data_IF_914374445648
#
_entry.id   IF_914374445648
#
_cell.length_a   1.000
_cell.length_b   1.000
_cell.length_c   1.000
_cell.angle_alpha   90.00
_cell.angle_beta   90.00
_cell.angle_gamma   90.00
#
_symmetry.space_group_name_H-M   'P 1'
#
loop_
_entity.id
_entity.type
_entity.pdbx_description
1 polymer ?
#
# COMPACT_ATOMS: atom_id res chain seq x y z
N UNK A 1 0.24 13.83 10.48
CA UNK A 1 0.94 14.95 9.25
C UNK A 1 0.75 15.69 8.93
N UNK A 2 1.79 16.39 9.07
CA UNK A 2 2.14 17.80 8.20
C UNK A 2 1.96 17.86 6.73
N UNK A 3 0.86 18.86 6.04
CA UNK A 3 0.13 19.30 4.94
C UNK A 3 1.65 18.81 3.73
N UNK A 4 2.54 19.51 4.17
CA UNK A 4 3.70 19.89 2.79
C UNK A 4 3.66 18.10 2.26
N UNK A 5 4.00 17.41 2.98
CA UNK A 5 4.76 15.77 2.45
C UNK A 5 3.69 15.03 1.47
N UNK A 6 1.98 15.08 1.92
CA UNK A 6 1.25 14.90 0.80
C UNK A 6 0.86 15.25 -0.19
N UNK A 7 1.32 17.05 -0.20
CA UNK A 7 1.58 17.46 -1.48
C UNK A 7 2.60 17.24 -2.62
N UNK A 8 3.54 17.01 -2.10
CA UNK A 8 4.20 16.70 -2.33
C UNK A 8 4.52 15.47 -3.36
N UNK A 9 3.99 14.35 -2.68
CA UNK A 9 3.83 12.85 -2.91
C UNK A 9 2.72 12.55 -4.20
N UNK A 10 1.36 13.44 -4.44
CA UNK A 10 0.68 14.28 -5.11
C UNK A 10 1.32 14.63 -6.32
N UNK A 11 2.17 15.56 -6.56
CA UNK A 11 2.63 16.21 -7.51
C UNK A 11 3.65 15.04 -7.88
N UNK A 12 4.40 14.30 -7.52
CA UNK A 12 5.46 12.83 -7.92
C UNK A 12 4.08 12.39 -8.98
N UNK A 13 2.97 12.17 -7.94
CA UNK A 13 2.52 10.72 -8.58
C UNK A 13 2.06 11.01 -10.00
N UNK A 14 1.64 12.88 -10.01
CA UNK A 14 1.19 13.37 -10.80
C UNK A 14 1.90 13.25 -12.48
N UNK A 15 2.89 13.27 -11.60
CA UNK A 15 4.14 13.38 -13.24
C UNK A 15 4.36 11.64 -13.24
N UNK A 16 4.42 11.52 -12.59
CA UNK A 16 4.97 9.80 -13.42
C UNK A 16 3.77 9.25 -13.66
N UNK A 17 2.27 9.26 -13.74
CA UNK A 17 1.13 8.25 -13.86
C UNK A 17 1.11 8.86 -15.46
N UNK A 18 0.51 7.92 -15.82
CA UNK A 18 -0.18 8.02 -17.31
C UNK A 18 -1.65 8.72 -17.67
N UNK A 19 -1.91 9.24 -18.82
CA UNK A 19 -3.05 9.91 -18.43
C UNK A 19 -4.18 9.76 -18.10
N UNK A 20 -4.64 8.51 -17.44
CA UNK A 20 -5.42 7.79 -17.39
C UNK A 20 -5.81 8.02 -15.30
N UNK A 21 -6.96 8.97 -14.98
CA UNK A 21 -7.10 9.37 -13.65
C UNK A 21 -6.08 10.11 -12.46
N UNK A 22 -6.30 11.41 -12.45
CA UNK A 22 -5.27 12.37 -11.74
C UNK A 22 -5.38 11.61 -10.68
N UNK A 23 -4.49 11.22 -10.03
CA UNK A 23 -3.83 10.82 -8.29
C UNK A 23 -4.86 11.38 -7.64
N UNK A 24 -5.88 10.96 -6.42
CA UNK A 24 -6.73 11.67 -5.91
C UNK A 24 -5.78 11.39 -4.19
N UNK A 25 -6.10 12.14 -3.51
CA UNK A 25 -5.53 12.22 -1.89
C UNK A 25 -6.45 11.29 -1.29
N UNK A 26 -7.79 10.90 -1.81
CA UNK A 26 -8.13 9.48 -1.21
C UNK A 26 -7.77 8.32 -1.35
N UNK A 27 -7.17 8.26 -2.93
CA UNK A 27 -6.56 7.07 -3.18
C UNK A 27 -5.10 6.54 -2.57
N UNK A 28 -4.21 7.81 -2.93
CA UNK A 28 -2.92 8.05 -1.97
C UNK A 28 -3.40 7.37 -0.77
N UNK A 29 -3.83 7.96 0.09
CA UNK A 29 -3.99 7.50 1.45
C UNK A 29 -4.25 6.33 1.62
N UNK A 30 -5.66 5.58 1.05
CA UNK A 30 -5.60 4.42 1.03
C UNK A 30 -5.13 3.26 1.07
N UNK A 31 -4.42 3.48 -0.43
CA UNK A 31 -2.94 2.81 -0.77
C UNK A 31 -2.03 2.76 0.28
N UNK A 32 -1.46 3.98 0.79
CA UNK A 32 -0.68 3.97 2.11
C UNK A 32 -0.87 2.82 3.19
N UNK A 33 -2.52 3.22 3.86
CA UNK A 33 -2.92 2.16 4.47
C UNK A 33 -3.37 0.78 4.42
N UNK A 34 -3.36 0.30 3.20
CA UNK A 34 -3.25 -1.17 2.84
C UNK A 34 -1.82 -1.90 2.63
N UNK A 35 -1.41 -0.69 1.95
CA UNK A 35 -0.05 -1.59 1.72
C UNK A 35 0.75 -1.65 3.58
N UNK A 36 0.40 -0.85 4.28
CA UNK A 36 1.17 -0.75 5.47
C UNK A 36 0.50 -2.09 6.13
N UNK A 37 -0.63 -2.30 6.10
CA UNK A 37 -0.80 -3.13 6.99
C UNK A 37 -0.84 -4.75 6.48
N UNK A 38 0.13 -4.69 4.87
CA UNK A 38 0.39 -5.53 4.32
C UNK A 38 1.71 -6.04 4.67
N UNK A 39 2.78 -5.26 5.53
CA UNK A 39 4.03 -5.24 5.54
C UNK A 39 4.69 -7.00 6.06
N UNK A 40 3.81 -7.49 7.01
CA UNK A 40 4.78 -8.85 7.01
C UNK A 40 3.86 -9.79 5.74
N UNK A 41 3.00 -9.59 5.01
CA UNK A 41 2.74 -10.54 4.20
C UNK A 41 3.69 -10.26 2.59
N UNK A 42 4.08 -8.55 2.49
CA UNK A 42 4.96 -7.98 1.63
C UNK A 42 6.33 -8.94 1.66
N UNK A 43 7.33 -9.14 3.10
CA UNK A 43 8.27 -9.41 3.39
C UNK A 43 8.19 -11.25 3.38
N UNK A 44 7.19 -12.00 3.34
CA UNK A 44 6.60 -13.14 3.47
C UNK A 44 7.54 -14.29 2.30
N UNK A 45 7.32 -13.52 1.41
CA UNK A 45 7.47 -13.56 -0.10
C UNK A 45 8.64 -13.20 -0.57
N UNK A 46 9.78 -12.41 0.43
CA UNK A 46 11.00 -12.39 -0.26
C UNK A 46 12.04 -13.08 0.43
N UNK A 47 12.93 -13.28 -0.39
CA UNK A 47 14.39 -13.91 -0.03
C UNK A 47 14.57 -13.69 1.39
N UNK A 48 15.17 -15.04 1.97
CA UNK A 48 15.86 -15.15 3.38
C UNK A 48 16.44 -13.43 3.65
N UNK A 49 17.48 -13.42 2.73
CA UNK A 49 18.43 -12.50 2.61
C UNK A 49 17.79 -10.77 2.50
N UNK A 50 16.68 -10.52 2.66
CA UNK A 50 15.72 -9.34 2.42
C UNK A 50 15.68 -8.78 3.46
N UNK A 51 16.37 -7.69 4.23
CA UNK A 51 16.35 -6.88 5.36
C UNK A 51 14.64 -6.67 5.53
N UNK A 52 14.61 -7.00 6.80
CA UNK A 52 13.35 -6.06 7.18
C UNK A 52 12.93 -4.83 7.22
N UNK A 53 13.67 -4.09 7.54
CA UNK A 53 13.60 -2.34 7.52
C UNK A 53 13.88 -2.49 6.49
N UNK A 54 13.64 -2.51 5.56
CA UNK A 54 14.11 -2.06 3.74
C UNK A 54 12.83 -2.92 3.03
N UNK A 55 12.30 -1.37 2.52
CA UNK A 55 11.03 -1.73 1.76
C UNK A 55 11.28 -2.55 0.65
N UNK A 56 10.80 -3.71 -0.12
CA UNK A 56 11.12 -4.24 -1.35
C UNK A 56 11.00 -3.19 -2.51
N UNK A 57 11.86 -3.03 -3.68
CA UNK A 57 11.40 -2.39 -5.23
C UNK A 57 10.35 -3.49 -5.70
N UNK A 58 10.36 -4.39 -5.62
CA UNK A 58 9.30 -4.66 -6.34
C UNK A 58 8.20 -5.49 -5.54
N UNK A 59 6.87 -5.57 -5.50
CA UNK A 59 5.23 -6.18 -4.76
C UNK A 59 5.28 -7.25 -5.42
N UNK A 60 4.79 -8.68 -5.02
CA UNK A 60 4.85 -9.85 -5.62
C UNK A 60 3.08 -9.30 -6.51
N UNK A 61 2.98 -10.40 -7.46
CA UNK A 61 1.63 -9.99 -8.18
C UNK A 61 0.89 -10.05 -7.89
N UNK A 62 0.32 -10.59 -6.27
CA UNK A 62 -1.25 -10.97 -5.61
C UNK A 62 -1.38 -9.56 -4.80
N UNK A 63 0.10 -9.07 -4.03
CA UNK A 63 0.19 -7.80 -3.31
C UNK A 63 -0.41 -6.65 -4.93
N UNK A 64 0.21 -6.84 -6.16
CA UNK A 64 -0.34 -5.51 -6.70
C UNK A 64 -1.84 -5.83 -7.38
N UNK A 65 -2.28 -6.65 -7.63
CA UNK A 65 -3.81 -7.07 -7.98
C UNK A 65 -4.75 -6.37 -6.65
N UNK A 66 -4.28 -6.95 -5.42
CA UNK A 66 -4.91 -6.58 -4.43
C UNK A 66 -4.93 -4.93 -4.18
N UNK A 67 -3.75 -4.09 -4.12
CA UNK A 67 -3.72 -2.61 -4.05
C UNK A 67 -4.43 -2.48 -5.48
N UNK A 68 -4.55 -2.94 -6.15
CA UNK A 68 -4.94 -2.40 -7.60
C UNK A 68 -6.63 -1.85 -7.74
N UNK A 69 -7.14 -3.85 -7.16
CA UNK A 69 -8.58 -3.70 -6.85
C UNK A 69 -9.31 -2.69 -5.77
N UNK A 70 -8.70 -2.65 -4.32
CA UNK A 70 -9.14 -1.97 -3.39
C UNK A 70 -8.59 -0.42 -3.35
N UNK A 71 -7.69 -0.19 -4.34
CA UNK A 71 -7.37 1.45 -4.41
C UNK A 71 -8.28 2.16 -5.51
N UNK A 72 -8.49 1.24 -6.71
CA UNK A 72 -9.46 1.19 -7.87
C UNK A 72 -8.44 2.15 -8.77
N UNK A 73 -7.12 1.91 -8.63
CA UNK A 73 -6.38 2.05 -9.98
C UNK A 73 -5.50 0.73 -10.56
N UNK A 74 -5.23 1.13 -11.87
CA UNK A 74 -4.89 0.24 -12.53
C UNK A 74 -3.61 -0.61 -12.56
N UNK A 75 -3.52 -1.98 -12.45
CA UNK A 75 -2.23 -2.40 -12.42
C UNK A 75 -1.10 -2.24 -12.67
N UNK A 76 -1.02 -1.69 -13.79
CA UNK A 76 -0.03 -1.27 -14.15
C UNK A 76 0.55 0.11 -13.76
N UNK A 77 -0.27 1.19 -12.56
CA UNK A 77 -0.06 2.06 -11.75
C UNK A 77 0.30 1.67 -10.49
N UNK A 78 -0.17 0.22 -10.28
CA UNK A 78 0.47 -0.01 -8.83
C UNK A 78 2.09 0.17 -8.66
N UNK A 79 3.11 0.01 -9.69
CA UNK A 79 4.21 -0.16 -9.47
C UNK A 79 5.07 1.39 -9.46
N UNK A 80 4.04 2.64 -10.35
CA UNK A 80 4.21 3.98 -9.68
C UNK A 80 4.07 4.47 -8.54
N UNK A 81 2.58 3.98 -7.86
CA UNK A 81 2.68 3.91 -6.85
C UNK A 81 3.18 3.51 -5.28
N UNK A 82 3.76 2.37 -5.62
CA UNK A 82 4.81 1.98 -4.64
C UNK A 82 5.94 2.19 -4.75
N UNK A 83 6.71 2.54 -6.35
CA UNK A 83 7.83 3.36 -6.06
C UNK A 83 8.12 4.46 -5.16
N UNK A 84 6.45 5.53 -5.55
CA UNK A 84 6.48 6.77 -4.89
C UNK A 84 6.67 6.71 -3.25
N UNK A 85 5.56 6.07 -3.15
CA UNK A 85 4.61 5.51 -1.68
C UNK A 85 5.73 4.21 -0.68
N UNK A 86 6.74 3.16 -0.88
CA UNK A 86 7.18 3.10 0.02
C UNK A 86 7.69 3.16 0.57
N UNK A 87 8.78 3.95 0.57
CA UNK A 87 9.17 4.81 2.02
C UNK A 87 8.55 5.24 2.85
N UNK A 88 7.06 5.94 2.79
CA UNK A 88 6.24 5.81 3.89
C UNK A 88 5.66 5.36 4.22
N UNK A 89 5.58 4.33 2.95
CA UNK A 89 5.06 2.59 3.85
C UNK A 89 5.49 2.10 4.91
N UNK A 90 6.63 1.97 4.34
CA UNK A 90 7.58 0.93 5.42
C UNK A 90 7.94 1.66 6.59
N UNK A 91 8.52 3.02 6.48
CA UNK A 91 8.91 3.76 8.07
C UNK A 91 7.67 4.69 8.56
N UNK A 92 7.04 4.89 7.83
CA UNK A 92 5.76 5.55 8.53
C UNK A 92 5.01 5.48 9.89
N UNK A 93 5.19 6.25 10.93
CA UNK A 93 4.38 5.33 11.90
C UNK A 93 3.02 5.46 11.55
N UNK A 94 2.52 4.48 11.91
CA UNK A 94 1.16 3.74 11.54
C UNK A 94 0.20 4.42 11.45
N UNK A 95 -0.52 5.57 11.13
CA UNK A 95 -1.71 6.29 11.87
C UNK A 95 -3.00 5.26 11.42
N UNK A 96 -2.59 4.19 11.63
CA UNK A 96 -3.74 2.70 11.38
C UNK A 96 -4.40 2.47 12.16
N UNK A 97 -3.91 3.19 13.79
CA UNK A 97 -4.86 3.21 14.67
C UNK A 97 -6.13 2.97 14.82
N UNK A 98 -6.59 4.09 13.42
CA UNK A 98 -8.26 4.78 14.21
C UNK A 98 -9.11 5.04 12.97
N UNK A 99 -8.71 4.14 11.32
CA UNK A 99 -8.88 4.19 10.18
C UNK A 99 -9.80 2.45 10.12
N UNK A 100 -11.18 2.42 9.64
CA UNK A 100 -12.38 1.63 9.71
C UNK A 100 -11.86 0.43 9.51
N UNK A 101 -12.09 -0.12 10.69
CA UNK A 101 -11.83 -1.90 10.07
C UNK A 101 -12.83 -2.62 8.99
N UNK A 102 -13.67 -2.14 8.42
CA UNK A 102 -14.88 -2.50 7.91
C UNK A 102 -14.04 -2.18 6.42
N UNK A 103 -13.46 -1.53 5.92
CA UNK A 103 -12.65 -1.03 4.37
C UNK A 103 -11.43 -2.52 4.06
N UNK A 104 -11.00 -2.60 5.44
CA UNK A 104 -10.19 -3.88 5.91
C UNK A 104 -10.75 -5.55 5.72
N UNK A 105 -11.74 -5.27 6.30
CA UNK A 105 -12.65 -6.15 6.27
C UNK A 105 -13.19 -7.12 4.96
N UNK A 106 -14.18 -6.15 4.09
CA UNK A 106 -14.88 -5.82 3.12
C UNK A 106 -13.41 -7.17 2.09
N UNK A 107 -12.58 -6.61 1.77
CA UNK A 107 -11.43 -6.88 0.55
C UNK A 107 -10.77 -7.95 0.67
N UNK A 108 -10.24 -7.99 2.57
CA UNK A 108 -9.50 -9.68 3.08
C UNK A 108 -10.29 -10.50 2.09
N UNK A 109 -11.30 -10.90 2.30
CA UNK A 109 -12.20 -12.30 2.55
C UNK A 109 -12.04 -12.09 0.91
N UNK A 110 -12.30 -11.87 -0.42
CA UNK A 110 -12.39 -11.99 -1.03
C UNK A 110 -10.69 -12.31 -2.02
N UNK A 111 -9.66 -12.18 -1.06
CA UNK A 111 -8.41 -12.63 -1.50
C UNK A 111 -7.75 -13.50 -0.95
N UNK A 112 -8.39 -14.12 0.19
CA UNK A 112 -7.87 -15.51 0.56
C UNK A 112 -6.48 -14.90 1.87
N UNK A 113 -7.10 -14.02 2.31
CA UNK A 113 -5.60 -13.36 3.31
C UNK A 113 -6.90 -13.68 5.08
N UNK A 114 -6.72 -14.96 4.96
CA UNK A 114 -6.78 -15.27 6.55
C UNK A 114 -6.31 -15.15 8.09
N UNK A 115 -6.84 -14.48 8.79
CA UNK A 115 -6.24 -14.37 9.96
C UNK A 115 -6.17 -15.56 10.69
N UNK A 116 -4.76 -16.00 11.45
CA UNK A 116 -4.46 -16.84 11.97
C UNK A 116 -4.19 -16.01 13.41
N UNK A 117 -4.89 -16.20 14.31
CA UNK A 117 -4.67 -16.09 15.99
C UNK A 117 -4.39 -15.38 16.62
N UNK A 118 -4.53 -14.15 17.18
CA UNK A 118 -4.38 -13.74 18.66
C UNK A 118 -5.71 -13.86 19.33
N UNK A 119 -5.16 -15.35 20.11
CA UNK A 119 -5.93 -15.83 21.67
C UNK A 119 -4.26 -15.78 22.45
N UNK A 120 -4.27 -15.06 22.78
CA UNK A 120 -3.42 -15.18 24.14
C UNK A 120 -3.44 -14.27 25.01
#
# INVERSE_FOLDING_TARGET
MPIPLALEMLQLLHHQLPTGSPPTFSTIFRFITLASGLKDNILLVQAASHHPDSAPLVLSPAIQLFLAGSCDISESNVDTYWNVLRNVVWHGDGGASSIDMSLFTHHRWQHGIGEWYYFV
#
